data_IF_761254938028
#
_entry.id   IF_761254938028
#
_cell.length_a   1.000
_cell.length_b   1.000
_cell.length_c   1.000
_cell.angle_alpha   90.00
_cell.angle_beta   90.00
_cell.angle_gamma   90.00
#
_symmetry.space_group_name_H-M   'P 1'
#
loop_
_entity.id
_entity.type
_entity.pdbx_description
1 polymer ?
#
# COMPACT_ATOMS: atom_id res chain seq x y z
N UNK A 1 -19.32 11.75 -3.09
CA UNK A 1 -18.58 11.17 -3.70
C UNK A 1 -19.29 10.14 -4.79
N UNK A 2 -20.41 9.93 -4.52
CA UNK A 2 -21.89 9.11 -5.41
C UNK A 2 -21.73 10.28 -7.32
N UNK A 3 -21.82 10.79 -7.04
CA UNK A 3 -21.73 12.11 -8.59
C UNK A 3 -20.55 12.15 -8.79
N UNK A 4 -19.30 11.60 -8.22
CA UNK A 4 -18.00 11.52 -8.91
C UNK A 4 -18.31 10.15 -9.98
N UNK A 5 -18.88 9.08 -8.87
CA UNK A 5 -18.82 8.01 -9.52
C UNK A 5 -19.80 8.03 -10.75
N UNK A 6 -21.00 8.68 -10.52
CA UNK A 6 -21.72 8.91 -12.20
C UNK A 6 -20.34 9.49 -13.17
N UNK A 7 -20.00 10.63 -12.61
CA UNK A 7 -19.13 10.96 -13.44
C UNK A 7 -17.81 10.44 -14.56
N UNK A 8 -17.45 9.35 -13.75
CA UNK A 8 -16.44 8.48 -13.76
C UNK A 8 -16.97 7.58 -14.56
N UNK A 9 -18.34 6.70 -14.59
CA UNK A 9 -18.90 6.09 -15.68
C UNK A 9 -19.59 6.67 -17.05
N UNK A 10 -20.04 7.71 -16.73
CA UNK A 10 -20.26 9.02 -17.49
C UNK A 10 -19.49 8.62 -19.29
N UNK A 11 -17.93 9.07 -18.29
CA UNK A 11 -16.71 9.17 -19.11
C UNK A 11 -16.10 7.71 -19.69
N UNK A 12 -16.35 6.60 -19.19
CA UNK A 12 -16.24 5.26 -19.45
C UNK A 12 -15.33 4.85 -18.66
N UNK A 13 -14.84 5.40 -17.07
CA UNK A 13 -14.03 4.64 -16.39
C UNK A 13 -15.05 3.66 -15.26
N UNK A 14 -14.57 2.49 -15.20
CA UNK A 14 -15.04 1.43 -14.64
C UNK A 14 -14.47 0.93 -13.76
N UNK A 15 -13.30 1.29 -12.78
CA UNK A 15 -12.15 0.34 -11.76
C UNK A 15 -12.43 1.86 -11.30
N UNK A 16 -12.42 1.96 -9.89
CA UNK A 16 -11.61 3.30 -8.89
C UNK A 16 -11.03 2.13 -7.88
N UNK A 17 -9.90 2.48 -7.26
CA UNK A 17 -9.07 2.28 -6.37
C UNK A 17 -9.24 3.66 -5.62
N UNK A 18 -8.99 3.16 -4.32
CA UNK A 18 -9.65 3.97 -3.25
C UNK A 18 -8.75 3.19 -1.60
N UNK A 19 -7.93 3.91 -1.01
CA UNK A 19 -8.11 3.46 0.30
C UNK A 19 -8.62 3.99 1.56
N UNK A 20 -8.66 3.32 3.01
CA UNK A 20 -9.43 3.89 4.02
C UNK A 20 -8.24 3.84 5.18
N UNK A 21 -7.19 4.81 4.81
CA UNK A 21 -5.84 4.97 5.89
C UNK A 21 -6.66 6.23 6.15
N UNK A 22 -6.44 6.32 7.47
CA UNK A 22 -6.62 7.48 8.84
C UNK A 22 -5.30 8.47 8.18
N UNK A 23 -5.76 9.41 8.16
CA UNK A 23 -4.52 10.85 7.91
C UNK A 23 -3.06 10.76 7.18
N UNK A 24 -2.38 9.59 7.45
CA UNK A 24 -1.34 9.05 6.57
C UNK A 24 -1.74 8.14 5.55
N UNK A 25 -1.63 8.40 4.44
CA UNK A 25 -1.84 7.69 3.43
C UNK A 25 -0.44 6.56 3.08
N UNK A 26 0.37 6.24 2.15
CA UNK A 26 1.68 5.25 2.11
C UNK A 26 2.70 6.14 2.96
N UNK A 27 3.57 5.10 4.10
CA UNK A 27 4.50 5.65 4.60
C UNK A 27 5.28 5.24 4.32
N UNK A 28 6.62 5.94 4.30
CA UNK A 28 8.34 5.95 4.15
C UNK A 28 9.26 6.75 5.08
N UNK A 29 10.28 6.57 5.53
CA UNK A 29 11.01 7.28 6.62
C UNK A 29 12.47 8.22 5.47
N UNK A 30 12.28 6.94 4.44
CA UNK A 30 13.85 7.41 3.44
C UNK A 30 13.71 7.25 1.66
N UNK A 31 13.36 8.38 1.17
CA UNK A 31 12.28 8.01 -0.05
C UNK A 31 13.94 7.96 -1.29
N UNK A 32 15.08 8.08 -0.37
CA UNK A 32 15.90 7.82 -1.38
C UNK A 32 17.39 6.81 -1.07
N UNK A 33 16.68 5.72 -0.60
CA UNK A 33 17.56 4.37 0.35
C UNK A 33 18.37 4.23 -0.37
N UNK A 34 20.31 3.87 -0.62
CA UNK A 34 20.95 3.60 -1.30
C UNK A 34 21.31 2.07 -1.08
N UNK A 35 20.94 1.75 -2.45
CA UNK A 35 21.41 0.38 -2.54
C UNK A 35 22.72 -0.04 -3.39
N UNK A 36 22.68 -1.42 -3.23
CA UNK A 36 23.93 -2.04 -3.92
C UNK A 36 24.70 -2.17 -5.04
N UNK A 37 22.89 -2.07 -5.61
CA UNK A 37 23.51 -1.99 -7.49
C UNK A 37 23.97 -0.46 -7.88
N UNK A 38 24.08 0.51 -6.63
CA UNK A 38 24.14 2.11 -7.05
C UNK A 38 23.12 3.31 -7.28
N UNK A 39 21.83 1.92 -7.53
CA UNK A 39 20.61 3.00 -7.39
C UNK A 39 20.33 3.29 -5.93
N UNK A 40 18.62 3.74 -5.78
CA UNK A 40 17.87 4.35 -4.45
C UNK A 40 16.72 3.54 -4.91
N UNK A 41 15.90 3.32 -3.42
CA UNK A 41 14.78 2.99 -3.22
C UNK A 41 13.84 3.31 -2.26
N UNK A 42 12.45 3.89 -2.21
CA UNK A 42 11.94 4.23 -0.70
C UNK A 42 12.40 3.14 0.60
N UNK A 43 12.12 3.70 1.80
CA UNK A 43 12.54 2.78 2.86
C UNK A 43 11.46 3.07 3.98
N UNK A 44 11.43 2.09 4.54
CA UNK A 44 10.40 2.59 5.94
C UNK A 44 11.76 1.73 7.07
N UNK A 45 11.83 2.26 7.51
CA UNK A 45 13.09 2.21 9.14
C UNK A 45 11.86 2.55 10.50
N UNK A 46 11.51 1.61 10.64
CA UNK A 46 10.52 1.46 12.41
C UNK A 46 11.49 2.16 13.52
N UNK A 47 13.07 2.43 13.32
CA UNK A 47 13.72 3.05 14.64
C UNK A 47 13.24 4.87 13.86
N UNK A 48 13.91 5.28 13.06
CA UNK A 48 13.33 5.88 12.36
C UNK A 48 12.10 6.86 12.41
N UNK A 49 10.85 6.04 12.01
CA UNK A 49 9.75 6.43 12.58
C UNK A 49 9.15 6.40 13.81
N UNK A 50 9.68 5.83 14.95
CA UNK A 50 9.86 5.90 16.49
C UNK A 50 10.22 7.41 16.62
N UNK A 51 11.75 7.35 16.40
CA UNK A 51 12.37 8.65 16.74
C UNK A 51 11.73 9.64 16.13
N UNK A 52 10.78 9.99 15.15
CA UNK A 52 10.14 11.48 14.76
C UNK A 52 8.82 11.00 15.43
N UNK A 53 7.93 9.92 15.49
CA UNK A 53 6.88 10.00 16.72
C UNK A 53 6.79 10.35 17.94
N UNK A 54 8.23 10.32 18.59
CA UNK A 54 8.29 10.54 20.14
C UNK A 54 8.95 11.74 19.93
N UNK A 55 10.00 12.31 19.07
CA UNK A 55 10.57 12.94 19.54
C UNK A 55 10.70 14.57 18.81
N UNK A 56 10.21 14.11 17.15
CA UNK A 56 10.16 15.28 16.29
C UNK A 56 8.62 15.86 16.84
N UNK A 57 7.62 14.57 16.46
CA UNK A 57 6.11 15.01 16.21
C UNK A 57 5.65 15.62 17.76
N UNK A 58 6.67 14.03 18.57
CA UNK A 58 5.94 14.57 20.23
C UNK A 58 4.48 14.29 20.60
N UNK A 59 3.82 12.86 19.67
CA UNK A 59 2.64 12.79 20.01
C UNK A 59 2.68 12.19 21.61
N UNK A 60 1.52 12.35 22.43
CA UNK A 60 1.10 11.97 23.27
C UNK A 60 0.87 10.65 23.68
N UNK A 61 1.62 10.12 24.56
CA UNK A 61 1.69 8.65 24.24
C UNK A 61 2.36 7.59 23.93
N UNK A 62 3.19 8.62 22.60
CA UNK A 62 3.70 7.41 21.51
C UNK A 62 5.09 6.96 22.40
N UNK A 63 5.41 6.82 23.13
CA UNK A 63 6.51 6.27 24.15
C UNK A 63 6.01 4.82 24.49
N UNK A 64 4.93 5.05 24.90
CA UNK A 64 4.31 3.49 25.60
C UNK A 64 3.85 2.31 24.46
N UNK A 65 3.53 2.89 22.92
CA UNK A 65 3.35 1.79 22.11
C UNK A 65 4.84 1.04 21.26
N UNK A 66 6.21 1.65 21.65
CA UNK A 66 7.05 0.71 21.61
C UNK A 66 8.32 0.23 22.46
N UNK A 67 8.43 -1.04 22.16
CA UNK A 67 9.89 -1.93 23.02
C UNK A 67 10.58 -1.13 23.88
N UNK A 68 11.50 -1.12 24.86
CA UNK A 68 12.40 -0.70 25.58
C UNK A 68 13.51 -0.60 24.22
N UNK A 69 13.99 -1.75 23.51
CA UNK A 69 15.05 -1.60 22.40
C UNK A 69 14.67 -0.48 21.51
N UNK A 70 13.12 -0.84 21.10
CA UNK A 70 12.95 0.43 20.12
C UNK A 70 12.92 2.17 20.37
N UNK A 71 12.83 1.94 21.83
CA UNK A 71 12.68 3.59 22.62
C UNK A 71 13.95 4.10 22.53
N UNK A 72 14.70 3.39 23.24
CA UNK A 72 16.72 3.06 23.30
C UNK A 72 17.15 3.65 21.89
N UNK A 73 17.16 2.76 21.09
CA UNK A 73 17.34 2.97 19.36
C UNK A 73 16.91 4.13 19.11
N UNK A 74 15.73 4.28 19.15
CA UNK A 74 15.09 5.79 18.82
C UNK A 74 15.70 6.87 19.19
N UNK A 75 15.89 7.17 20.14
CA UNK A 75 16.77 8.34 21.38
C UNK A 75 17.73 7.90 20.78
N UNK A 76 18.94 7.17 20.60
CA UNK A 76 20.18 6.98 19.86
C UNK A 76 20.17 7.79 18.30
N UNK A 77 19.03 7.33 17.78
CA UNK A 77 18.98 7.46 16.61
C UNK A 77 19.01 9.27 15.77
N UNK A 78 17.82 9.81 16.90
CA UNK A 78 17.62 11.27 16.69
C UNK A 78 18.53 11.91 17.16
N UNK A 79 19.41 11.67 18.25
CA UNK A 79 20.59 12.62 18.86
C UNK A 79 21.98 12.03 17.60
N UNK A 80 21.74 11.11 16.81
CA UNK A 80 23.14 11.34 16.26
C UNK A 80 22.76 11.62 14.76
N UNK A 81 21.54 12.17 14.39
CA UNK A 81 20.79 12.54 13.17
C UNK A 81 21.60 14.03 13.12
N UNK A 82 21.71 14.30 12.22
CA UNK A 82 22.26 16.20 11.86
C UNK A 82 20.36 16.56 11.58
N UNK A 83 20.52 17.95 11.81
CA UNK A 83 18.91 19.09 11.49
C UNK A 83 18.49 18.38 9.92
N UNK A 84 19.70 18.59 8.99
CA UNK A 84 19.00 18.49 7.90
C UNK A 84 18.33 16.26 7.19
N UNK A 85 19.25 15.93 8.37
CA UNK A 85 18.45 14.48 8.58
C UNK A 85 17.43 14.21 9.26
N UNK A 86 16.99 15.06 10.04
CA UNK A 86 15.71 15.12 10.58
C UNK A 86 14.45 16.37 9.79
N UNK A 87 14.98 17.28 9.21
CA UNK A 87 13.95 17.67 8.10
C UNK A 87 13.67 16.71 7.20
N UNK A 88 14.99 16.09 6.50
CA UNK A 88 14.51 14.94 5.73
C UNK A 88 13.13 13.93 5.76
N UNK A 89 13.63 13.12 7.34
CA UNK A 89 12.79 12.54 7.62
C UNK A 89 11.06 12.54 7.86
N UNK A 90 11.08 14.09 8.48
CA UNK A 90 10.00 14.62 8.45
C UNK A 90 9.52 15.20 7.59
N UNK A 91 9.73 15.63 6.19
CA UNK A 91 9.33 15.31 4.83
C UNK A 91 9.28 14.18 4.34
N UNK A 92 9.86 13.59 4.63
CA UNK A 92 9.48 11.59 3.85
C UNK A 92 8.23 11.08 4.45
N UNK A 93 7.97 11.41 5.87
CA UNK A 93 6.96 10.93 6.52
C UNK A 93 5.39 11.80 6.33
N UNK A 94 5.25 13.09 5.69
CA UNK A 94 4.50 13.51 5.34
C UNK A 94 4.06 13.45 3.97
N UNK A 95 4.80 13.34 3.35
CA UNK A 95 5.08 13.06 1.58
C UNK A 95 4.03 12.29 1.32
N UNK A 96 3.68 11.51 2.49
CA UNK A 96 2.56 10.24 2.35
C UNK A 96 1.45 10.95 2.72
N UNK A 97 1.14 12.25 3.15
CA UNK A 97 -0.33 12.57 3.68
C UNK A 97 -1.23 13.03 2.16
N UNK A 98 -2.82 12.76 2.28
CA UNK A 98 -3.51 12.95 1.30
C UNK A 98 -3.24 14.34 0.71
N UNK A 99 -3.45 14.30 -0.50
CA UNK A 99 -3.32 15.75 -1.53
C UNK A 99 -1.45 16.49 -0.89
N UNK A 100 -0.59 15.33 -1.14
CA UNK A 100 0.42 15.65 -0.83
C UNK A 100 1.15 16.94 -1.90
N UNK A 101 0.46 17.76 -2.41
CA UNK A 101 0.40 18.85 -3.24
C UNK A 101 0.46 20.05 -1.87
N UNK A 102 -0.18 19.46 -0.42
CA UNK A 102 -0.48 20.57 0.42
C UNK A 102 1.36 20.33 1.67
N UNK A 103 1.64 21.31 2.15
CA UNK A 103 3.16 22.04 2.53
C UNK A 103 2.22 21.48 4.22
N UNK A 104 1.85 20.35 5.27
CA UNK A 104 1.92 20.04 6.01
C UNK A 104 2.64 20.13 7.38
N UNK A 105 2.02 21.25 8.15
CA UNK A 105 2.70 21.03 9.79
C UNK A 105 2.72 19.95 10.27
N UNK A 106 3.97 19.92 11.36
CA UNK A 106 3.53 19.00 12.44
C UNK A 106 2.53 19.34 13.54
N UNK A 107 1.85 20.33 13.60
CA UNK A 107 0.80 20.46 14.52
C UNK A 107 -0.23 20.40 14.07
N UNK A 108 -0.53 20.46 12.20
CA UNK A 108 -1.84 20.07 11.63
C UNK A 108 -1.67 18.76 12.02
N UNK A 109 -0.56 17.95 12.06
CA UNK A 109 -0.56 16.70 11.87
C UNK A 109 -0.76 16.02 13.50
N UNK A 110 -0.62 16.43 14.11
CA UNK A 110 -0.90 16.31 15.63
C UNK A 110 -2.57 16.43 15.55
N UNK A 111 -3.20 17.59 15.28
CA UNK A 111 -4.43 17.32 15.11
C UNK A 111 -5.44 17.05 14.54
N UNK A 112 -5.15 16.72 13.53
CA UNK A 112 -5.38 15.74 12.40
C UNK A 112 -4.99 13.95 13.27
N UNK A 113 -4.44 13.55 13.64
CA UNK A 113 -4.67 12.45 14.50
C UNK A 113 -5.52 12.82 15.90
N UNK A 114 -5.12 13.80 16.85
CA UNK A 114 -6.33 14.06 17.32
C UNK A 114 -7.72 13.84 17.31
N UNK A 115 -8.47 14.08 16.17
CA UNK A 115 -9.29 13.69 15.88
C UNK A 115 -9.92 12.35 15.66
N UNK A 116 -8.98 11.35 15.81
CA UNK A 116 -8.98 10.01 15.55
C UNK A 116 -8.83 9.35 17.22
N UNK A 117 -8.39 10.39 18.27
CA UNK A 117 -8.25 9.66 19.36
C UNK A 117 -9.51 9.08 20.20
N UNK A 118 -11.14 9.24 19.67
CA UNK A 118 -12.06 7.89 20.12
C UNK A 118 -12.38 6.73 19.38
N UNK A 119 -11.17 6.56 18.05
CA UNK A 119 -11.95 5.81 17.08
C UNK A 119 -10.70 4.71 17.12
N UNK A 120 -11.28 3.69 17.60
CA UNK A 120 -10.35 2.64 17.58
C UNK A 120 -10.51 1.35 16.20
N UNK A 121 -10.11 0.51 16.26
CA UNK A 121 -10.00 -0.30 15.07
C UNK A 121 -11.62 -0.88 14.91
N UNK A 122 -12.52 -1.39 15.45
CA UNK A 122 -13.72 -1.43 15.00
C UNK A 122 -14.50 -0.46 14.71
N UNK A 123 -14.51 0.83 15.46
CA UNK A 123 -15.07 1.81 14.74
C UNK A 123 -15.02 2.21 13.73
N UNK A 124 -13.95 2.06 13.27
CA UNK A 124 -13.29 2.36 11.96
C UNK A 124 -13.42 1.64 11.03
N UNK A 125 -13.30 0.35 11.02
CA UNK A 125 -13.92 -0.91 10.02
C UNK A 125 -15.68 -0.54 10.03
N UNK A 126 -16.50 -0.44 11.49
CA UNK A 126 -17.61 0.01 11.02
C UNK A 126 -17.88 1.64 10.05
N UNK A 127 -17.32 2.20 10.40
CA UNK A 127 -17.05 3.54 9.76
C UNK A 127 -16.78 3.18 7.95
N UNK A 128 -16.34 2.60 7.39
CA UNK A 128 -15.79 1.88 6.50
C UNK A 128 -16.86 1.02 5.66
N UNK A 129 -18.07 -0.06 6.74
CA UNK A 129 -18.54 -0.81 5.96
C UNK A 129 -19.49 0.62 5.89
N UNK A 130 -19.95 1.46 6.68
CA UNK A 130 -21.36 2.31 6.53
C UNK A 130 -20.65 3.15 5.18
N UNK A 131 -19.81 3.64 4.93
CA UNK A 131 -19.68 4.41 3.75
C UNK A 131 -19.54 3.28 2.61
N UNK A 132 -19.30 2.11 2.67
CA UNK A 132 -19.04 1.57 1.57
C UNK A 132 -20.71 0.70 0.86
N UNK A 133 -21.14 0.34 2.04
CA UNK A 133 -23.19 0.34 1.68
C UNK A 133 -23.38 1.66 1.84
N UNK A 134 -22.99 2.68 1.43
CA UNK A 134 -23.71 3.93 1.14
C UNK A 134 -23.80 3.44 -0.24
N UNK A 135 -22.18 3.73 -0.79
CA UNK A 135 -22.14 3.81 -2.05
C UNK A 135 -22.08 2.45 -3.21
N UNK A 136 -22.27 1.89 -2.59
CA UNK A 136 -21.69 0.45 -3.67
C UNK A 136 -22.96 0.11 -4.24
N UNK A 137 -24.34 0.21 -4.03
CA UNK A 137 -25.23 -0.02 -4.80
C UNK A 137 -25.40 0.99 -6.10
N UNK A 138 -24.94 2.27 -5.82
CA UNK A 138 -24.67 3.19 -6.88
C UNK A 138 -23.71 3.30 -7.82
N UNK A 139 -22.33 2.04 -7.24
CA UNK A 139 -21.33 1.43 -7.77
C UNK A 139 -21.78 0.52 -8.82
N UNK A 140 -22.60 -0.27 -8.19
CA UNK A 140 -23.23 -2.24 -9.17
C UNK A 140 -24.16 -1.36 -10.52
N UNK A 141 -24.74 -0.04 -9.97
CA UNK A 141 -26.10 0.59 -11.32
C UNK A 141 -25.21 0.76 -12.30
N UNK A 142 -24.44 1.61 -12.27
CA UNK A 142 -23.11 2.26 -12.99
C UNK A 142 -22.06 1.14 -13.39
N UNK A 143 -22.17 0.27 -13.10
CA UNK A 143 -21.01 -1.39 -13.57
C UNK A 143 -20.12 -0.80 -13.20
N UNK A 144 -19.46 0.01 -12.11
CA UNK A 144 -18.28 0.21 -11.39
C UNK A 144 -17.72 -0.50 -10.51
N UNK A 145 -16.15 -0.48 -10.01
CA UNK A 145 -15.72 -1.99 -9.53
C UNK A 145 -14.97 -0.97 -8.51
N UNK A 146 -15.32 -1.19 -7.38
CA UNK A 146 -14.55 0.02 -6.09
C UNK A 146 -13.49 -1.24 -5.67
N UNK A 147 -12.29 -0.94 -5.10
CA UNK A 147 -11.16 -2.01 -4.87
C UNK A 147 -10.36 -1.04 -4.16
N UNK A 148 -10.50 -1.41 -2.37
CA UNK A 148 -9.82 -1.01 -1.83
C UNK A 148 -8.33 -1.46 -2.03
N UNK A 149 -7.52 -0.58 -1.78
CA UNK A 149 -5.78 -0.60 -1.65
C UNK A 149 -5.42 -1.22 0.14
N UNK A 150 -4.32 -1.85 0.13
CA UNK A 150 -4.51 -2.05 1.36
C UNK A 150 -3.40 -1.27 2.24
N UNK A 151 -3.70 -1.07 3.29
CA UNK A 151 -3.09 -0.31 4.43
C UNK A 151 -1.19 -0.38 3.78
N UNK A 152 -0.68 0.96 4.20
CA UNK A 152 1.36 0.66 4.01
C UNK A 152 1.64 1.80 4.34
N UNK A 153 2.64 1.39 5.66
CA UNK A 153 2.92 -0.64 5.91
C UNK A 153 1.05 -0.94 6.21
N UNK A 154 0.96 -2.45 6.44
CA UNK A 154 0.03 -3.00 6.90
C UNK A 154 -0.23 -3.04 8.41
N UNK A 155 0.53 -1.93 9.06
CA UNK A 155 0.35 -2.23 10.45
C UNK A 155 0.19 -0.86 11.24
N UNK A 156 -0.65 -0.83 12.74
CA UNK A 156 -1.21 0.28 13.09
C UNK A 156 0.51 1.52 12.75
N UNK A 157 -0.12 2.95 13.00
CA UNK A 157 1.03 3.77 13.20
C UNK A 157 0.35 5.22 13.84
N UNK A 158 1.26 5.69 14.42
CA UNK A 158 0.62 7.05 15.34
C UNK A 158 -0.75 6.93 15.92
N UNK A 159 -0.83 5.84 16.61
CA UNK A 159 -1.73 5.17 17.97
C UNK A 159 -3.31 5.39 16.92
N UNK A 160 -2.77 5.77 15.27
CA UNK A 160 -3.92 5.21 14.48
C UNK A 160 -4.23 3.86 13.91
N UNK A 161 -5.44 2.64 14.01
CA UNK A 161 -5.60 2.26 13.61
C UNK A 161 -5.86 2.15 11.91
N UNK A 162 -5.26 0.91 11.70
CA UNK A 162 -5.55 0.36 9.93
C UNK A 162 -5.85 -0.85 9.65
N UNK A 163 -6.88 -1.06 8.99
CA UNK A 163 -7.54 -2.03 9.20
C UNK A 163 -7.98 -2.52 7.58
N UNK A 164 -7.66 -2.34 7.12
CA UNK A 164 -7.09 -3.28 5.38
C UNK A 164 -5.59 -3.16 5.66
N UNK A 165 -4.74 -4.28 6.42
CA UNK A 165 -4.14 -5.01 6.87
C UNK A 165 -3.48 -5.89 6.41
N UNK A 166 -4.40 -7.13 6.81
CA UNK A 166 -4.28 -8.70 6.19
C UNK A 166 -5.50 -9.30 5.83
N UNK A 167 -5.79 -10.51 5.56
CA UNK A 167 -6.42 -11.32 4.90
C UNK A 167 -7.86 -11.04 6.03
N UNK A 168 -7.94 -11.41 7.23
CA UNK A 168 -8.68 -11.11 8.26
C UNK A 168 -9.97 -9.71 7.76
N UNK A 169 -8.76 -8.58 7.92
CA UNK A 169 -9.50 -7.27 7.30
C UNK A 169 -10.61 -7.14 6.36
N UNK A 170 -9.98 -7.68 5.17
CA UNK A 170 -10.04 -7.74 3.78
C UNK A 170 -11.66 -8.89 3.57
N UNK A 171 -11.65 -10.14 4.82
CA UNK A 171 -12.59 -10.50 4.47
C UNK A 171 -13.82 -10.33 5.59
N UNK A 172 -13.29 -9.38 7.04
CA UNK A 172 -14.33 -9.01 7.53
C UNK A 172 -15.37 -7.95 6.98
N UNK A 173 -14.86 -6.87 5.65
CA UNK A 173 -15.23 -5.57 5.51
C UNK A 173 -16.25 -6.31 4.19
N UNK A 174 -15.87 -6.97 3.41
CA UNK A 174 -15.79 -7.36 2.01
C UNK A 174 -16.93 -8.83 2.30
N UNK A 175 -17.33 -8.86 3.27
CA UNK A 175 -18.25 -9.82 3.56
C UNK A 175 -19.74 -9.20 4.12
N UNK A 176 -19.61 -8.52 5.12
CA UNK A 176 -20.01 -7.01 5.98
C UNK A 176 -20.96 -6.75 4.27
N UNK A 177 -20.31 -6.07 3.00
CA UNK A 177 -20.83 -5.47 2.03
C UNK A 177 -20.89 -6.42 0.75
N UNK A 178 -21.18 -7.29 0.74
CA UNK A 178 -21.44 -8.45 -0.02
C UNK A 178 -22.01 -7.99 -1.65
N UNK A 179 -21.35 -7.35 -2.42
CA UNK A 179 -21.23 -6.95 -3.79
C UNK A 179 -20.69 -7.14 -4.81
N UNK A 180 -20.15 -7.47 -6.21
CA UNK A 180 -19.91 -7.98 -6.97
C UNK A 180 -18.85 -6.44 -7.11
N UNK A 181 -18.91 -5.23 -6.93
CA UNK A 181 -19.10 -4.08 -7.27
C UNK A 181 -17.93 -3.66 -5.79
N UNK A 182 -18.03 -4.39 -5.01
CA UNK A 182 -17.23 -4.09 -3.28
C UNK A 182 -16.00 -5.08 -3.62
N UNK A 183 -14.89 -4.65 -3.38
CA UNK A 183 -13.26 -5.72 -3.73
C UNK A 183 -12.17 -5.19 -3.59
N UNK A 184 -11.31 -5.80 -4.00
CA UNK A 184 -9.83 -5.58 -4.11
C UNK A 184 -8.97 -4.80 -4.66
N UNK A 185 -7.85 -3.98 -4.56
CA UNK A 185 -6.73 -3.83 -5.40
C UNK A 185 -5.56 -4.52 -4.46
N UNK A 186 -5.15 -5.74 -5.42
CA UNK A 186 -4.24 -6.65 -4.62
C UNK A 186 -2.94 -5.63 -4.72
N UNK A 187 -2.41 -4.82 -3.72
CA UNK A 187 -1.15 -4.86 -3.66
C UNK A 187 -0.04 -5.82 -2.80
N UNK A 188 0.94 -6.37 -3.80
CA UNK A 188 1.55 -7.50 -3.28
C UNK A 188 2.63 -6.90 -2.21
N UNK A 189 2.85 -5.00 -2.37
CA UNK A 189 4.26 -4.69 -2.01
C UNK A 189 3.96 -4.15 -0.52
N UNK A 190 2.48 -3.69 -0.36
CA UNK A 190 2.19 -3.12 0.88
C UNK A 190 1.60 -4.27 1.48
N UNK A 191 1.02 -5.34 1.33
CA UNK A 191 0.72 -6.76 2.31
C UNK A 191 1.56 -7.39 2.71
N UNK A 192 3.00 -7.77 1.63
CA UNK A 192 3.97 -8.39 1.81
C UNK A 192 4.97 -7.76 2.62
N UNK A 193 4.75 -5.99 3.03
CA UNK A 193 5.51 -5.54 3.94
C UNK A 193 4.99 -6.15 5.38
N UNK A 194 4.23 -7.27 6.02
CA UNK A 194 3.78 -8.24 6.83
C UNK A 194 4.26 -9.28 6.52
N UNK A 195 4.79 -10.16 7.20
CA UNK A 195 5.60 -11.83 7.07
C UNK A 195 4.58 -12.67 7.36
N UNK A 196 3.28 -12.29 8.06
CA UNK A 196 1.92 -12.92 8.21
C UNK A 196 1.25 -13.02 6.92
N UNK A 197 1.08 -12.32 5.99
CA UNK A 197 0.31 -11.55 4.74
C UNK A 197 0.97 -12.96 3.79
N UNK A 198 0.79 -14.32 3.66
CA UNK A 198 0.49 -15.20 2.36
C UNK A 198 0.17 -13.94 1.13
N UNK A 199 0.63 -13.64 0.51
CA UNK A 199 0.26 -13.00 -0.35
C UNK A 199 -0.01 -13.74 -1.50
N UNK A 200 -0.17 -15.04 -1.75
CA UNK A 200 -0.45 -16.04 -3.13
C UNK A 200 -1.85 -16.34 -2.43
N UNK A 201 -1.90 -16.62 -1.05
CA UNK A 201 -2.93 -17.30 -0.21
C UNK A 201 -4.04 -16.44 -0.51
N UNK A 202 -4.14 -15.06 0.37
CA UNK A 202 -4.43 -13.53 -0.37
C UNK A 202 -5.10 -13.75 -1.63
N UNK A 203 -4.29 -13.60 -2.71
CA UNK A 203 -4.83 -13.47 -3.89
C UNK A 203 -5.84 -14.83 -4.16
N UNK A 204 -5.48 -15.92 -3.83
CA UNK A 204 -6.27 -17.38 -4.28
C UNK A 204 -7.59 -16.97 -3.34
N UNK A 205 -7.42 -16.62 -2.11
CA UNK A 205 -9.30 -16.31 -1.12
C UNK A 205 -10.04 -15.17 -2.13
N UNK A 206 -9.57 -14.19 -2.55
CA UNK A 206 -10.15 -12.79 -3.47
C UNK A 206 -10.36 -12.66 -4.91
N UNK A 207 -9.99 -14.51 -5.39
CA UNK A 207 -9.90 -13.73 -7.19
C UNK A 207 -10.94 -13.02 -7.35
N UNK A 208 -12.05 -13.93 -6.95
CA UNK A 208 -13.31 -12.87 -7.70
C UNK A 208 -13.26 -11.57 -7.20
N UNK A 209 -12.95 -11.24 -6.35
CA UNK A 209 -13.42 -9.28 -5.50
C UNK A 209 -11.78 -8.84 -6.11
N UNK A 210 -10.97 -9.36 -6.64
CA UNK A 210 -9.88 -8.97 -7.18
C UNK A 210 -10.44 -7.98 -8.43
N UNK A 211 -10.22 -6.23 -8.25
CA UNK A 211 -10.58 -5.81 -9.73
C UNK A 211 -9.36 -4.77 -10.50
N UNK A 212 -8.03 -4.65 -9.24
CA UNK A 212 -6.89 -4.12 -9.48
C UNK A 212 -5.81 -4.65 -8.67
N UNK A 213 -4.28 -4.19 -9.51
CA UNK A 213 -3.11 -5.20 -9.28
C UNK A 213 -1.93 -4.03 -8.99
N UNK A 214 -1.77 -4.02 -8.13
CA UNK A 214 -0.02 -3.49 -7.93
C UNK A 214 0.93 -4.46 -7.80
N UNK A 215 1.68 -4.69 -8.55
CA UNK A 215 2.52 -6.13 -8.63
C UNK A 215 3.81 -5.40 -8.56
N UNK A 216 4.80 -5.35 -7.42
CA UNK A 216 5.45 -4.76 -6.30
C UNK A 216 6.16 -5.74 -5.46
N UNK A 217 7.66 -5.21 -4.62
CA UNK A 217 8.23 -6.44 -3.91
C UNK A 217 8.63 -5.66 -2.67
N UNK A 218 8.76 -5.90 -1.84
CA UNK A 218 9.76 -5.31 -0.72
C UNK A 218 10.29 -6.58 -0.02
N UNK A 219 11.58 -5.97 0.40
CA UNK A 219 12.05 -6.98 1.39
C UNK A 219 12.19 -5.83 3.14
N UNK A 220 11.79 -7.38 4.21
CA UNK A 220 11.58 -6.77 5.02
C UNK A 220 13.23 -7.32 5.76
N UNK A 221 13.37 -6.10 6.87
CA UNK A 221 14.59 -6.35 7.56
C UNK A 221 14.65 -8.06 8.85
N UNK A 222 13.22 -8.07 8.73
CA UNK A 222 12.81 -9.10 9.84
C UNK A 222 11.39 -9.70 9.34
N UNK A 223 10.93 -10.91 10.07
CA UNK A 223 9.55 -11.21 9.85
C UNK A 223 8.74 -11.44 11.24
N UNK A 224 9.57 -10.16 12.04
CA UNK A 224 8.17 -9.56 13.22
C UNK A 224 7.56 -8.60 12.51
N UNK A 225 6.78 -8.04 13.01
CA UNK A 225 5.09 -6.87 12.72
C UNK A 225 5.21 -5.77 14.20
N UNK A 226 5.60 -4.61 14.09
CA UNK A 226 6.29 -4.27 13.15
C UNK A 226 7.14 -4.44 12.64
N UNK A 227 7.86 -4.17 11.67
CA UNK A 227 9.32 -4.32 11.34
C UNK A 227 9.69 -2.90 9.90
N UNK A 228 11.17 -2.82 10.08
CA UNK A 228 11.34 -2.51 8.33
C UNK A 228 11.85 -3.03 7.50
N UNK A 229 11.08 -2.16 6.33
CA UNK A 229 11.39 -2.92 4.60
C UNK A 229 11.77 -1.45 3.98
N UNK A 230 12.02 -2.30 2.60
CA UNK A 230 12.30 -0.84 1.64
C UNK A 230 11.86 -2.01 0.20
N UNK A 231 11.36 -0.79 -0.90
CA UNK A 231 10.80 -1.32 -2.10
C UNK A 231 12.34 -1.89 -2.81
N UNK A 232 11.65 -3.39 -3.01
CA UNK A 232 13.16 -3.95 -3.59
C UNK A 232 12.34 -4.89 -5.10
N UNK A 233 13.33 -5.19 -6.17
CA UNK A 233 13.14 -5.25 -7.59
C UNK A 233 12.02 -6.66 -6.90
N UNK A 234 11.12 -6.13 -8.65
CA UNK A 234 9.75 -7.00 -8.40
C UNK A 234 10.28 -8.56 -8.91
N UNK A 235 10.62 -9.22 -8.99
CA UNK A 235 11.17 -10.94 -8.69
C UNK A 235 12.23 -11.16 -7.72
N UNK A 236 13.15 -10.47 -6.98
CA UNK A 236 14.04 -10.42 -6.24
C UNK A 236 13.54 -10.39 -4.56
N UNK A 237 12.26 -9.30 -4.05
CA UNK A 237 11.74 -9.03 -3.36
C UNK A 237 11.06 -10.69 -2.65
N UNK A 238 10.85 -10.68 -1.03
CA UNK A 238 10.28 -11.72 -0.45
C UNK A 238 8.73 -12.07 -0.77
N UNK A 239 8.02 -10.87 -1.25
CA UNK A 239 7.03 -11.99 -2.08
C UNK A 239 6.84 -12.63 -2.77
N UNK A 240 6.19 -14.08 -3.53
CA UNK A 240 6.31 -14.75 -4.53
C UNK A 240 5.20 -14.46 -5.30
N UNK A 241 6.16 -13.36 -6.58
CA UNK A 241 5.56 -12.89 -7.27
C UNK A 241 4.40 -13.84 -8.47
N UNK A 242 5.76 -14.65 -8.61
CA UNK A 242 5.08 -15.47 -9.54
C UNK A 242 4.09 -16.39 -9.28
N UNK A 243 3.79 -17.23 -7.69
CA UNK A 243 2.75 -17.14 -7.45
C UNK A 243 1.26 -17.21 -7.60
N UNK A 244 1.62 -15.36 -7.09
CA UNK A 244 0.42 -14.21 -7.26
C UNK A 244 -0.22 -14.37 -8.56
N UNK A 245 1.13 -13.91 -10.01
CA UNK A 245 0.84 -13.55 -11.44
C UNK A 245 -0.41 -15.06 -11.71
N UNK A 246 0.30 -16.13 -11.05
CA UNK A 246 -0.54 -17.48 -11.58
C UNK A 246 -1.92 -17.73 -11.27
N UNK A 247 -1.97 -17.23 -9.99
CA UNK A 247 -3.39 -16.86 -9.39
C UNK A 247 -4.11 -16.28 -10.15
N UNK A 248 -3.96 -14.61 -10.54
CA UNK A 248 -4.46 -13.86 -11.58
C UNK A 248 -4.48 -14.73 -12.49
N UNK A 249 -3.53 -15.18 -12.94
CA UNK A 249 -3.84 -15.97 -14.62
C UNK A 249 -5.12 -16.46 -14.98
N UNK A 250 -4.84 -17.60 -13.75
CA UNK A 250 -5.79 -19.09 -13.48
C UNK A 250 -7.88 -17.86 -13.32
N UNK A 251 -7.75 -16.64 -12.75
CA UNK A 251 -8.77 -16.26 -12.42
C UNK A 251 -9.43 -15.42 -13.59
N UNK A 252 -8.53 -14.93 -14.55
CA UNK A 252 -8.87 -14.07 -15.75
C UNK A 252 -9.23 -15.11 -17.13
N UNK A 253 -8.33 -16.73 -16.68
CA UNK A 253 -9.13 -17.91 -17.81
C UNK A 253 -10.64 -18.11 -17.06
N UNK A 254 -10.99 -18.10 -16.00
CA UNK A 254 -12.11 -18.22 -15.50
C UNK A 254 -12.82 -17.50 -15.85
N UNK A 255 -13.17 -16.18 -15.42
CA UNK A 255 -13.74 -14.67 -16.07
C UNK A 255 -14.05 -15.02 -17.42
N UNK A 256 -12.82 -15.29 -18.33
CA UNK A 256 -13.04 -15.58 -19.69
C UNK A 256 -14.31 -16.68 -20.25
N UNK A 257 -13.87 -18.04 -19.68
CA UNK A 257 -15.25 -19.18 -19.67
C UNK A 257 -16.63 -18.21 -19.80
N UNK A 258 -16.35 -17.66 -18.61
CA UNK A 258 -17.80 -16.42 -18.20
C UNK A 258 -18.37 -16.25 -19.00
N UNK A 259 -17.30 -15.54 -20.31
CA UNK A 259 -17.70 -14.29 -20.87
C UNK A 259 -17.65 -12.97 -20.17
N UNK A 260 -17.20 -13.09 -19.23
CA UNK A 260 -17.44 -11.81 -18.13
C UNK A 260 -16.84 -10.34 -19.04
N UNK A 261 -17.34 -8.71 -19.21
CA UNK A 261 -16.91 -8.01 -19.49
C UNK A 261 -14.83 -7.66 -19.06
N UNK A 262 -15.01 -7.92 -17.51
CA UNK A 262 -14.26 -8.14 -16.64
C UNK A 262 -13.17 -9.16 -16.51
N UNK A 263 -13.06 -9.96 -17.38
CA UNK A 263 -11.97 -11.02 -17.29
C UNK A 263 -10.52 -10.41 -17.53
N UNK A 264 -9.77 -9.32 -17.96
CA UNK A 264 -8.79 -9.21 -17.47
C UNK A 264 -8.70 -8.14 -16.58
N UNK A 265 -8.03 -8.53 -15.60
CA UNK A 265 -7.62 -7.60 -14.51
C UNK A 265 -6.31 -6.95 -14.65
N UNK A 266 -6.84 -5.74 -14.51
CA UNK A 266 -5.59 -4.43 -14.84
C UNK A 266 -4.67 -4.17 -13.63
N UNK A 267 -3.22 -3.92 -14.17
CA UNK A 267 -2.21 -4.21 -13.36
C UNK A 267 -1.46 -3.03 -13.71
N UNK A 268 -0.38 -2.46 -12.79
CA UNK A 268 0.72 -1.68 -12.76
C UNK A 268 1.67 -2.57 -11.96
N UNK A 269 3.12 -1.78 -12.26
CA UNK A 269 4.16 -2.32 -11.46
C UNK A 269 4.15 -1.52 -10.17
N UNK A 270 3.49 -0.75 -9.97
CA UNK A 270 3.52 0.24 -9.22
C UNK A 270 4.75 1.00 -8.71
N UNK A 271 5.71 0.60 -7.82
CA UNK A 271 6.83 1.61 -7.74
C UNK A 271 8.15 0.73 -8.28
N UNK A 272 9.56 1.75 -8.61
CA UNK A 272 10.37 1.21 -8.77
C UNK A 272 11.60 1.23 -8.20
N UNK A 273 12.64 0.93 -8.31
CA UNK A 273 13.92 1.86 -7.89
C UNK A 273 14.36 2.89 -8.54
N UNK A 274 15.15 3.98 -8.21
CA UNK A 274 15.75 4.56 -9.13
C UNK A 274 17.22 4.46 -9.69
N UNK A 275 17.16 3.64 -10.88
CA UNK A 275 18.30 3.36 -11.35
C UNK A 275 18.75 4.31 -13.08
N UNK A 276 19.99 4.08 -13.31
CA UNK A 276 20.47 4.73 -14.46
C UNK A 276 20.24 5.72 -14.42
N UNK A 277 19.44 6.61 -15.75
CA UNK A 277 18.68 7.49 -16.03
C UNK A 277 17.75 8.29 -14.92
N UNK A 278 17.18 7.54 -13.74
CA UNK A 278 16.05 8.40 -13.22
C UNK A 278 16.85 8.81 -11.99
N UNK A 279 18.35 8.40 -11.76
CA UNK A 279 19.23 9.04 -10.33
C UNK A 279 19.14 10.49 -10.52
N UNK A 280 19.02 11.41 -9.87
CA UNK A 280 18.80 12.34 -9.79
C UNK A 280 18.25 13.68 -10.93
N UNK A 281 17.61 12.31 -11.46
CA UNK A 281 16.63 13.42 -12.30
C UNK A 281 15.35 14.26 -11.64
N UNK A 282 15.05 14.10 -10.72
CA UNK A 282 14.50 14.73 -9.75
C UNK A 282 12.97 14.45 -9.67
N UNK A 283 12.76 13.19 -10.09
CA UNK A 283 11.44 12.16 -10.29
C UNK A 283 10.52 12.31 -8.92
N UNK A 284 9.47 12.23 -8.89
CA UNK A 284 8.92 11.88 -7.15
C UNK A 284 9.50 10.25 -6.85
N UNK A 285 9.48 10.47 -5.72
CA UNK A 285 9.49 9.24 -5.19
C UNK A 285 9.13 7.71 -5.57
N UNK A 286 9.68 7.12 -5.83
CA UNK A 286 8.70 5.73 -6.32
C UNK A 286 8.47 5.43 -7.24
N UNK A 287 7.96 6.27 -8.15
CA UNK A 287 7.69 6.72 -8.98
C UNK A 287 8.72 6.46 -10.82
N UNK A 288 9.66 6.70 -10.51
CA UNK A 288 10.82 6.99 -11.53
C UNK A 288 10.81 5.86 -12.62
N UNK A 289 11.06 6.63 -14.31
CA UNK A 289 10.70 5.85 -15.15
C UNK A 289 11.13 4.06 -15.81
N UNK A 290 12.59 4.44 -15.65
CA UNK A 290 13.44 3.07 -15.93
C UNK A 290 12.97 2.16 -14.74
N UNK A 291 13.21 2.20 -13.71
CA UNK A 291 12.46 1.36 -12.39
C UNK A 291 11.41 0.55 -12.73
N UNK A 292 10.23 0.96 -13.03
CA UNK A 292 9.09 0.90 -13.23
C UNK A 292 9.10 0.04 -14.80
N UNK A 293 9.76 0.72 -15.45
CA UNK A 293 9.72 -0.06 -16.90
C UNK A 293 10.56 -1.41 -16.58
N UNK A 294 11.29 -1.42 -15.65
CA UNK A 294 12.15 -3.30 -15.57
C UNK A 294 11.08 -3.95 -14.61
N UNK A 295 10.47 -3.24 -13.84
CA UNK A 295 9.54 -4.17 -13.60
C UNK A 295 8.16 -4.37 -13.77
N UNK A 296 7.81 -3.82 -14.96
CA UNK A 296 6.74 -4.21 -15.96
C UNK A 296 7.12 -5.20 -16.70
N UNK A 297 8.66 -5.11 -17.46
CA UNK A 297 9.24 -6.14 -18.41
C UNK A 297 9.34 -7.53 -17.86
N UNK A 298 9.64 -7.11 -15.95
CA UNK A 298 10.08 -8.13 -15.42
C UNK A 298 8.35 -9.10 -15.19
N UNK A 299 7.11 -8.57 -14.90
CA UNK A 299 6.04 -8.93 -14.80
C UNK A 299 5.62 -9.60 -15.93
N UNK A 300 5.72 -8.63 -17.33
CA UNK A 300 5.59 -9.40 -18.43
C UNK A 300 6.12 -10.72 -19.02
N UNK A 301 7.45 -11.04 -18.57
CA UNK A 301 8.13 -12.10 -19.35
C UNK A 301 7.48 -13.09 -18.30
N UNK A 302 7.38 -12.93 -16.80
CA UNK A 302 6.35 -13.89 -15.82
C UNK A 302 5.27 -14.25 -16.23
N UNK A 303 4.48 -13.22 -16.33
CA UNK A 303 3.30 -13.66 -17.49
C UNK A 303 3.39 -14.36 -18.32
N UNK A 304 4.31 -14.30 -19.34
CA UNK A 304 4.06 -14.86 -20.94
C UNK A 304 4.80 -16.03 -20.84
N UNK A 305 5.69 -16.73 -19.67
CA UNK A 305 6.31 -17.31 -19.36
C UNK A 305 5.22 -18.73 -18.62
N UNK A 306 4.60 -18.25 -17.96
CA UNK A 306 3.07 -18.94 -17.11
C UNK A 306 1.89 -19.09 -18.07
N UNK A 307 1.45 -18.44 -19.19
CA UNK A 307 0.99 -18.41 -20.42
C UNK A 307 1.09 -19.74 -21.16
N UNK A 308 2.60 -19.78 -21.57
CA UNK A 308 3.14 -20.45 -22.24
C UNK A 308 3.04 -22.12 -22.28
N UNK A 309 2.93 -22.50 -21.05
CA UNK A 309 2.76 -23.54 -19.90
C UNK A 309 1.20 -24.19 -20.55
N UNK A 310 0.06 -23.28 -20.40
CA UNK A 310 -0.91 -23.44 -20.24
C UNK A 310 -1.63 -23.64 -21.50
N UNK A 311 -1.22 -23.30 -22.59
CA UNK A 311 -1.66 -23.25 -23.91
C UNK A 311 -1.13 -24.33 -24.86
N UNK A 312 0.08 -25.37 -24.25
CA UNK A 312 -0.06 -26.57 -24.70
C UNK A 312 -1.16 -27.79 -23.98
#
# INVERSE_FOLDING_TARGET
>A
YKASLAALAEAGIFTVCYNFMPVLDWTRTNLRWPLPNGGTAMRFNLVEFAAFDIFLLKRDGAADEYDDATLENARRCLFGMSDAKKSALTKAIVAGLPGATENWTLTELQDAIANYAAIGADQLRQNHIDFLSEIVDTAETLGLRLCCHPDDPPFPLLGLPRIMSSQDDYEFVLDAVDSPSAGMTMCTGSLGANAHNDCVAIARRFAPKIHFLHLRNVTRDSDETPCSFFEDEHLAGQVDMVGVIAVILAEEGRRRRENRADAQIPMRPDHGQEILSDIDAGLNPGYPAVGRLKGLAEIRGAVAGLSHGAAQ
#
